data_IF_068610255364
#
_entry.id   IF_068610255364
#
_cell.length_a   1.000
_cell.length_b   1.000
_cell.length_c   1.000
_cell.angle_alpha   90.00
_cell.angle_beta   90.00
_cell.angle_gamma   90.00
#
_symmetry.space_group_name_H-M   'P 1'
#
loop_
_entity.id
_entity.type
_entity.pdbx_description
1 polymer ?
#
# COMPACT_ATOMS: atom_id res chain seq x y z
N UNK A 1 10.03 -5.17 23.32
CA UNK A 1 8.62 -5.13 24.87
C UNK A 1 7.49 -5.44 23.94
N UNK A 2 6.70 -6.51 24.23
CA UNK A 2 5.43 -7.36 23.41
C UNK A 2 3.87 -6.39 24.43
N UNK A 3 4.71 -6.04 25.20
CA UNK A 3 3.76 -5.33 26.55
C UNK A 3 3.44 -3.68 26.21
N UNK A 4 3.76 -3.48 24.95
CA UNK A 4 4.31 -1.98 24.81
C UNK A 4 3.35 -1.65 23.77
N UNK A 5 2.36 -0.87 24.12
CA UNK A 5 1.21 -0.12 22.72
C UNK A 5 2.30 0.97 22.17
N UNK A 6 2.50 0.59 20.99
CA UNK A 6 3.25 1.17 20.26
C UNK A 6 2.56 2.23 19.48
N UNK A 7 2.27 3.55 19.73
CA UNK A 7 1.77 4.71 19.36
C UNK A 7 2.20 4.93 17.57
N UNK A 8 1.08 5.86 17.08
CA UNK A 8 1.42 6.24 15.50
C UNK A 8 2.83 6.82 15.90
N UNK A 9 2.70 7.81 16.24
CA UNK A 9 3.76 8.89 16.45
C UNK A 9 5.08 8.62 16.79
N UNK A 10 5.04 7.10 16.99
CA UNK A 10 6.82 6.13 17.17
C UNK A 10 6.75 5.24 16.40
N UNK A 11 6.05 4.45 15.50
CA UNK A 11 6.30 3.58 14.46
C UNK A 11 6.38 4.41 13.00
N UNK A 12 5.74 5.07 12.97
CA UNK A 12 5.83 6.64 11.71
C UNK A 12 5.49 7.72 12.01
N UNK A 13 6.69 7.88 12.33
CA UNK A 13 7.10 9.90 12.86
C UNK A 13 6.93 10.51 10.97
N UNK A 14 6.82 11.55 11.08
CA UNK A 14 6.76 11.97 9.39
C UNK A 14 8.37 12.20 9.30
N UNK A 15 8.43 11.86 8.11
CA UNK A 15 9.98 12.28 7.68
C UNK A 15 9.97 12.65 6.07
N UNK A 16 11.39 12.90 5.76
CA UNK A 16 11.42 13.02 4.44
C UNK A 16 11.64 11.43 3.55
N UNK A 17 11.80 11.10 2.06
CA UNK A 17 12.52 9.61 1.64
C UNK A 17 13.80 9.92 1.58
N UNK A 18 14.42 8.45 1.90
CA UNK A 18 16.48 8.65 1.67
C UNK A 18 16.27 7.87 0.98
N UNK A 19 17.41 7.82 -0.35
CA UNK A 19 18.36 6.78 -1.31
C UNK A 19 18.11 5.53 -0.11
N UNK A 20 18.27 4.63 -0.98
CA UNK A 20 19.13 3.39 -0.40
C UNK A 20 19.15 2.31 -1.64
N UNK A 21 19.46 3.24 -3.00
CA UNK A 21 20.31 2.39 -4.16
C UNK A 21 20.33 3.30 -4.97
N UNK A 22 21.09 3.48 -6.23
CA UNK A 22 21.27 4.14 -7.13
C UNK A 22 21.98 3.26 -8.27
N UNK A 23 21.87 3.12 -9.35
CA UNK A 23 22.87 2.89 -10.34
C UNK A 23 22.45 3.64 -11.62
N UNK A 24 22.61 3.29 -13.15
CA UNK A 24 22.39 3.94 -14.08
C UNK A 24 20.99 3.96 -14.52
N UNK A 25 20.53 2.82 -14.08
CA UNK A 25 19.09 2.53 -14.69
C UNK A 25 17.87 2.45 -14.00
N UNK A 26 18.41 2.83 -12.73
CA UNK A 26 16.87 2.77 -10.96
C UNK A 26 17.96 3.38 -10.08
N UNK A 27 16.99 4.54 -9.89
CA UNK A 27 16.86 5.24 -8.01
C UNK A 27 16.33 4.89 -7.54
N UNK A 28 16.58 4.12 -6.02
CA UNK A 28 15.43 3.41 -4.99
C UNK A 28 15.64 4.31 -4.07
N UNK A 29 14.38 4.50 -3.75
CA UNK A 29 14.64 5.60 -2.23
C UNK A 29 13.42 5.07 -1.31
N UNK A 30 13.18 5.06 0.21
CA UNK A 30 12.48 4.42 0.89
C UNK A 30 11.73 5.72 1.58
N UNK A 31 10.43 5.08 2.68
CA UNK A 31 10.29 5.75 3.49
C UNK A 31 9.74 4.93 4.09
N UNK A 32 9.45 5.44 5.51
CA UNK A 32 8.90 4.67 6.63
C UNK A 32 7.22 4.78 6.65
N UNK A 33 6.07 3.59 6.45
CA UNK A 33 5.18 3.57 6.50
C UNK A 33 4.32 2.82 8.03
N UNK A 34 3.31 2.89 8.29
CA UNK A 34 2.40 2.71 9.42
C UNK A 34 2.08 1.34 9.13
N UNK A 35 2.60 0.14 9.43
CA UNK A 35 2.45 -1.25 10.19
C UNK A 35 2.14 -1.21 11.37
N UNK A 36 1.94 -0.35 12.19
CA UNK A 36 1.61 -0.66 13.70
C UNK A 36 2.93 -1.66 13.94
N UNK A 37 2.34 -2.86 15.05
CA UNK A 37 2.97 -3.46 15.78
C UNK A 37 4.12 -4.24 15.12
N UNK A 38 4.33 -4.49 13.72
CA UNK A 38 5.01 -4.62 12.35
C UNK A 38 6.41 -3.31 12.49
N UNK A 39 6.97 -2.53 13.55
CA UNK A 39 7.94 -2.01 12.95
C UNK A 39 9.60 -2.51 12.79
N UNK A 40 10.30 -1.68 12.41
CA UNK A 40 9.86 -0.57 11.60
C UNK A 40 9.43 -1.03 9.82
N UNK A 41 8.12 -0.89 9.36
CA UNK A 41 7.63 -1.02 8.33
C UNK A 41 8.26 0.20 7.19
N UNK A 42 8.80 -0.29 5.52
CA UNK A 42 9.11 0.93 4.52
C UNK A 42 8.06 0.54 3.29
N UNK A 43 7.99 1.90 2.97
CA UNK A 43 7.62 1.58 1.24
C UNK A 43 8.57 2.19 0.55
N UNK A 44 8.72 1.82 -0.37
CA UNK A 44 10.08 1.73 -1.33
C UNK A 44 9.74 2.23 -3.28
N UNK A 45 9.74 3.31 -3.77
CA UNK A 45 10.13 4.08 -5.18
C UNK A 45 10.84 3.73 -6.17
N UNK A 46 10.50 3.68 -6.74
CA UNK A 46 11.55 2.71 -8.25
C UNK A 46 11.46 4.15 -9.26
N UNK A 47 12.59 4.96 -9.70
CA UNK A 47 12.60 6.05 -10.58
C UNK A 47 13.36 5.39 -11.42
N UNK A 48 13.10 5.06 -13.09
CA UNK A 48 13.52 4.82 -14.30
C UNK A 48 13.62 5.81 -14.98
N UNK A 49 14.22 5.78 -16.39
CA UNK A 49 13.67 6.24 -17.59
C UNK A 49 12.33 6.40 -18.17
N UNK A 50 12.14 4.90 -17.72
CA UNK A 50 10.79 4.75 -18.63
C UNK A 50 9.36 4.84 -17.48
N UNK A 51 10.00 5.10 -16.17
CA UNK A 51 8.30 5.92 -15.27
C UNK A 51 8.91 5.43 -13.66
N UNK A 52 7.75 5.35 -13.10
CA UNK A 52 8.23 5.57 -11.81
C UNK A 52 6.93 4.64 -10.75
N UNK A 53 7.62 3.76 -9.96
CA UNK A 53 6.54 3.06 -9.28
C UNK A 53 7.16 3.04 -7.86
N UNK A 54 5.62 3.07 -7.09
CA UNK A 54 6.10 2.99 -5.78
C UNK A 54 5.00 1.59 -5.27
N UNK A 55 5.78 0.62 -4.41
CA UNK A 55 5.17 -0.17 -3.82
C UNK A 55 5.09 0.11 -2.59
N UNK A 56 3.85 -0.16 -1.61
CA UNK A 56 3.60 0.70 -0.24
C UNK A 56 4.37 -0.19 1.28
N UNK A 57 4.64 -1.55 0.61
CA UNK A 57 4.29 -2.33 1.78
C UNK A 57 3.35 -2.74 2.28
N UNK A 58 2.91 -3.22 3.45
CA UNK A 58 1.53 -3.26 4.55
C UNK A 58 1.52 -2.01 5.12
N UNK A 59 0.90 -1.30 5.27
CA UNK A 59 0.67 -0.01 5.75
C UNK A 59 -1.20 0.30 5.97
N UNK A 60 -1.28 1.01 7.37
CA UNK A 60 -2.72 1.84 6.85
C UNK A 60 -2.85 2.84 6.30
N UNK A 61 -3.74 3.63 6.11
CA UNK A 61 -4.15 4.55 5.39
C UNK A 61 -3.39 5.95 5.59
N UNK A 62 -3.33 5.76 6.80
CA UNK A 62 -2.23 7.61 7.26
C UNK A 62 -0.92 7.14 7.68
N UNK A 63 -0.32 7.59 6.99
CA UNK A 63 1.31 7.17 7.44
C UNK A 63 2.27 8.75 7.32
N UNK A 64 1.47 9.45 7.74
CA UNK A 64 1.49 11.07 8.24
C UNK A 64 2.13 11.50 7.60
N UNK A 65 1.86 11.34 5.74
CA UNK A 65 2.25 12.22 4.59
C UNK A 65 3.44 11.56 4.20
N UNK A 66 3.99 10.32 5.06
CA UNK A 66 5.32 9.83 4.08
C UNK A 66 4.97 9.49 2.73
N UNK A 67 3.56 8.52 2.82
CA UNK A 67 3.02 7.63 1.56
C UNK A 67 2.96 8.31 0.17
N UNK A 68 2.48 9.85 0.96
CA UNK A 68 2.24 10.92 0.43
C UNK A 68 3.57 11.04 -0.45
N UNK A 69 4.19 12.18 0.60
CA UNK A 69 5.40 12.63 -0.04
C UNK A 69 6.21 11.19 -0.69
N UNK A 70 6.74 9.90 -0.82
CA UNK A 70 7.59 9.47 -1.58
C UNK A 70 6.82 9.18 -2.53
N UNK A 71 5.19 8.58 -2.60
CA UNK A 71 4.91 8.08 -3.82
C UNK A 71 4.09 9.20 -4.94
N UNK A 72 4.45 10.27 -4.68
CA UNK A 72 4.31 11.94 -4.96
C UNK A 72 4.30 11.67 -7.04
N UNK A 73 3.15 12.09 -7.62
CA UNK A 73 3.17 12.16 -8.70
C UNK A 73 3.51 11.03 -9.70
N UNK A 74 3.33 9.80 -8.94
CA UNK A 74 4.01 8.17 -9.40
C UNK A 74 2.97 7.48 -10.55
N UNK A 75 3.69 7.07 -11.25
CA UNK A 75 3.14 6.58 -12.65
C UNK A 75 2.07 5.18 -12.03
N UNK A 76 2.71 4.41 -11.50
CA UNK A 76 1.85 3.24 -10.35
C UNK A 76 2.66 2.98 -9.25
N UNK A 77 1.58 2.96 -8.44
CA UNK A 77 1.16 3.23 -7.16
C UNK A 77 0.73 1.17 -6.56
N UNK A 78 1.43 0.28 -6.34
CA UNK A 78 1.15 -0.97 -6.01
C UNK A 78 0.93 -0.34 -4.54
N UNK A 79 -0.15 -1.20 -4.37
CA UNK A 79 -0.47 -0.80 -2.47
C UNK A 79 -1.39 -2.04 -1.96
N UNK A 80 -1.11 -2.36 -0.84
CA UNK A 80 -2.22 -3.80 -0.29
C UNK A 80 -3.47 -3.30 0.02
N UNK A 81 -4.30 -3.99 0.49
CA UNK A 81 -5.89 -3.70 0.94
C UNK A 81 -6.15 -5.05 1.57
N UNK A 82 -6.87 -4.49 2.60
CA UNK A 82 -7.87 -5.78 3.44
C UNK A 82 -9.54 -5.39 3.51
N UNK A 83 -10.22 -6.42 2.85
CA UNK A 83 -11.60 -6.05 3.20
C UNK A 83 -12.28 -6.14 4.39
N UNK A 84 -12.80 -4.86 4.76
CA UNK A 84 -12.94 -4.86 6.49
C UNK A 84 -14.53 -5.58 6.48
N UNK A 85 -15.06 -6.08 5.54
CA UNK A 85 -16.29 -6.12 5.73
C UNK A 85 -15.76 -8.36 6.53
N UNK A 86 -15.12 -8.68 5.39
CA UNK A 86 -14.39 -10.06 6.28
C UNK A 86 -13.53 -9.66 7.58
N UNK A 87 -12.71 -8.86 7.80
CA UNK A 87 -12.33 -8.63 9.55
C UNK A 87 -13.73 -8.51 10.17
N UNK A 88 -14.70 -7.47 10.07
CA UNK A 88 -15.88 -7.23 10.74
C UNK A 88 -16.62 -8.90 11.04
N UNK A 89 -16.62 -9.53 10.13
CA UNK A 89 -17.21 -10.99 9.61
C UNK A 89 -16.52 -12.32 10.56
N UNK A 90 -14.77 -11.96 10.61
CA UNK A 90 -13.98 -13.02 10.42
C UNK A 90 -14.20 -13.04 12.27
N UNK A 91 -13.77 -12.02 12.66
CA UNK A 91 -13.56 -11.34 13.98
C UNK A 91 -14.88 -11.18 14.74
N UNK A 92 -15.83 -11.58 14.37
CA UNK A 92 -17.15 -11.09 15.00
C UNK A 92 -17.39 -11.57 16.27
N UNK A 93 -17.75 -10.76 17.58
CA UNK A 93 -17.91 -10.84 18.77
C UNK A 93 -15.87 -11.12 19.35
N UNK A 94 -15.23 -11.23 18.81
CA UNK A 94 -13.76 -10.85 19.34
C UNK A 94 -14.02 -9.97 20.54
N UNK A 95 -13.54 -10.14 21.56
CA UNK A 95 -13.08 -9.06 22.95
C UNK A 95 -11.71 -9.44 23.17
N UNK A 96 -11.90 -8.06 23.78
CA UNK A 96 -10.31 -7.38 24.55
C UNK A 96 -9.87 -8.77 25.64
N UNK A 97 -8.74 -9.40 25.45
CA UNK A 97 -8.54 -10.82 26.26
C UNK A 97 -8.63 -11.90 25.41
N UNK A 98 -9.67 -11.73 24.79
CA UNK A 98 -9.28 -13.36 23.82
C UNK A 98 -8.57 -13.91 22.90
N UNK A 99 -8.03 -14.98 22.81
CA UNK A 99 -6.68 -15.14 21.94
C UNK A 99 -6.21 -14.42 20.92
N UNK A 100 -7.76 -15.01 20.33
CA UNK A 100 -8.07 -13.90 18.85
C UNK A 100 -7.70 -12.39 18.82
N UNK A 101 -8.14 -11.33 19.87
CA UNK A 101 -8.09 -9.94 19.75
C UNK A 101 -6.79 -9.34 19.14
N UNK A 102 -5.36 -9.94 19.18
CA UNK A 102 -4.03 -9.26 18.77
C UNK A 102 -4.28 -9.18 17.31
N UNK A 103 -4.64 -10.62 17.06
CA UNK A 103 -4.97 -10.72 15.20
C UNK A 103 -6.27 -9.99 15.26
N UNK A 104 -7.19 -9.75 15.57
CA UNK A 104 -8.30 -8.19 15.09
C UNK A 104 -8.07 -7.01 15.24
N UNK A 105 -6.60 -6.88 15.98
CA UNK A 105 -6.28 -5.41 16.14
C UNK A 105 -5.11 -4.85 15.25
N UNK A 106 -4.50 -5.87 14.89
CA UNK A 106 -3.83 -5.91 13.35
C UNK A 106 -4.35 -5.82 12.39
N UNK A 107 -5.40 -6.96 12.01
CA UNK A 107 -6.04 -6.44 10.84
C UNK A 107 -6.70 -5.17 10.59
N UNK A 108 -7.61 -5.02 11.63
CA UNK A 108 -8.02 -3.27 11.38
C UNK A 108 -7.52 -1.86 11.85
N UNK A 109 -6.10 -2.48 12.04
CA UNK A 109 -5.55 -1.33 12.33
C UNK A 109 -4.36 -1.02 11.38
N UNK A 110 -4.16 -1.53 10.97
CA UNK A 110 -2.22 -1.96 10.61
C UNK A 110 -2.31 -2.05 9.02
N UNK A 111 -3.43 -1.86 8.27
CA UNK A 111 -3.92 -2.15 7.38
C UNK A 111 -4.74 -1.31 6.58
N UNK A 112 -5.02 -1.26 5.06
CA UNK A 112 -5.76 -0.25 3.96
C UNK A 112 -7.06 -0.74 3.92
N UNK A 113 -8.32 -0.56 4.23
CA UNK A 113 -9.05 -0.66 3.61
C UNK A 113 -9.56 -0.19 2.65
N UNK A 114 -10.44 -1.12 1.45
CA UNK A 114 -10.81 -0.70 0.10
C UNK A 114 -11.28 0.66 0.41
N UNK A 115 -12.03 1.18 0.97
CA UNK A 115 -13.06 1.98 1.29
C UNK A 115 -11.47 3.36 1.26
N UNK A 116 -10.96 2.74 1.68
CA UNK A 116 -9.83 4.13 1.52
C UNK A 116 -8.52 4.30 0.59
N UNK A 117 -8.14 2.95 0.06
CA UNK A 117 -6.99 2.93 -0.51
C UNK A 117 -7.12 4.06 -1.79
N UNK A 118 -8.50 4.17 -2.68
CA UNK A 118 -8.45 5.07 -3.80
C UNK A 118 -8.27 6.69 -3.17
N UNK A 119 -8.61 6.84 -1.86
CA UNK A 119 -8.32 8.38 -1.58
C UNK A 119 -7.04 8.42 -1.01
N UNK A 120 -6.04 7.03 -1.14
CA UNK A 120 -4.55 7.40 -0.30
C UNK A 120 -3.78 7.70 -1.58
N UNK A 121 -4.48 6.83 -2.97
CA UNK A 121 -3.76 6.86 -4.04
C UNK A 121 -3.80 8.17 -5.16
N UNK A 122 -5.07 8.83 -4.91
CA UNK A 122 -5.71 10.26 -4.97
C UNK A 122 -4.54 11.29 -4.89
N UNK A 123 -4.36 10.91 -3.46
CA UNK A 123 -3.53 12.12 -2.57
C UNK A 123 -1.70 11.91 -2.84
N UNK A 124 -1.76 10.58 -3.39
CA UNK A 124 -0.14 10.70 -4.09
C UNK A 124 -0.05 11.64 -5.38
N UNK A 125 -1.19 11.93 -6.11
CA UNK A 125 -1.13 11.66 -7.51
C UNK A 125 -1.15 10.99 -8.30
N UNK A 126 -1.02 9.39 -7.37
CA UNK A 126 -1.08 8.39 -8.62
C UNK A 126 -1.95 8.14 -9.67
N UNK A 127 -0.71 7.67 -11.42
CA UNK A 127 -1.47 7.69 -12.50
C UNK A 127 -2.63 6.15 -12.60
N UNK A 128 -1.96 4.59 -11.84
CA UNK A 128 -2.21 4.21 -11.78
C UNK A 128 -2.58 3.68 -10.48
N UNK A 129 -3.29 2.80 -9.66
CA UNK A 129 -3.66 2.18 -8.61
C UNK A 129 -3.98 0.49 -8.85
N UNK A 130 -2.58 -0.11 -8.61
CA UNK A 130 -2.54 -1.79 -8.36
C UNK A 130 -3.18 -1.76 -6.95
N UNK A 131 -4.08 -2.40 -6.94
CA UNK A 131 -4.52 -3.64 -6.06
C UNK A 131 -3.55 -4.72 -5.56
N UNK A 132 -2.98 -5.03 -4.59
CA UNK A 132 -1.81 -6.13 -3.92
C UNK A 132 -2.14 -6.40 -2.75
N UNK A 133 -1.34 -7.72 -2.48
CA UNK A 133 -1.54 -7.91 -1.24
C UNK A 133 -3.40 -8.04 -0.83
N UNK A 134 -3.98 -8.62 -1.23
CA UNK A 134 -5.44 -8.53 -1.19
C UNK A 134 -6.08 -9.50 -0.27
N UNK A 135 -6.66 -9.31 1.18
CA UNK A 135 -6.95 -9.41 2.53
C UNK A 135 -8.34 -10.00 2.17
N UNK A 136 -8.73 -10.68 2.40
CA UNK A 136 -8.41 -11.79 2.20
C UNK A 136 -8.00 -12.28 0.78
N UNK A 137 -7.31 -13.25 -0.19
CA UNK A 137 -7.54 -13.22 -1.27
C UNK A 137 -8.39 -13.92 -1.93
N UNK A 138 -9.23 -14.54 -1.49
CA UNK A 138 -11.18 -14.62 -2.16
C UNK A 138 -11.88 -13.07 -2.16
N UNK A 139 -11.34 -11.67 -1.44
CA UNK A 139 -12.55 -11.03 -1.80
C UNK A 139 -13.06 -10.36 -3.62
N UNK A 140 -14.15 -10.68 -3.13
CA UNK A 140 -14.73 -10.40 -4.18
C UNK A 140 -14.57 -9.02 -5.19
N UNK A 141 -14.11 -8.99 -6.81
CA UNK A 141 -13.79 -7.94 -7.81
C UNK A 141 -14.91 -7.31 -7.64
N UNK A 142 -15.74 -7.29 -7.45
CA UNK A 142 -16.83 -6.10 -7.21
C UNK A 142 -16.73 -5.11 -5.86
N UNK A 143 -16.31 -5.96 -4.64
CA UNK A 143 -15.86 -5.17 -3.71
C UNK A 143 -14.51 -4.36 -3.81
N UNK A 144 -13.44 -4.94 -4.40
CA UNK A 144 -12.37 -4.91 -4.42
C UNK A 144 -13.04 -3.04 -5.76
N UNK A 145 -13.42 -3.34 -6.57
CA UNK A 145 -13.97 -1.98 -7.64
C UNK A 145 -14.69 -0.82 -6.74
N UNK A 146 -14.54 -1.40 -5.76
CA UNK A 146 -14.91 0.21 -4.71
C UNK A 146 -13.81 1.17 -4.50
N UNK A 147 -12.39 0.66 -4.27
CA UNK A 147 -11.44 1.36 -4.41
C UNK A 147 -11.66 2.28 -5.08
N UNK A 148 -11.97 2.13 -6.57
CA UNK A 148 -12.25 3.21 -7.47
C UNK A 148 -12.99 4.76 -6.87
N UNK A 149 -13.73 4.73 -6.12
CA UNK A 149 -14.63 5.71 -5.96
C UNK A 149 -14.04 6.96 -5.14
N UNK A 150 -12.65 6.86 -5.07
CA UNK A 150 -11.93 8.08 -4.67
C UNK A 150 -10.77 8.66 -5.24
N UNK A 151 -10.66 8.23 -6.41
CA UNK A 151 -9.61 7.84 -7.29
C UNK A 151 -10.05 8.42 -8.85
N UNK A 152 -9.50 8.98 -9.03
CA UNK A 152 -9.45 9.64 -10.88
C UNK A 152 -8.95 8.67 -11.86
N UNK A 153 -7.49 8.09 -11.34
CA UNK A 153 -6.60 7.28 -12.08
C UNK A 153 -7.05 5.86 -12.59
N UNK A 154 -6.34 5.21 -13.09
CA UNK A 154 -6.65 3.83 -13.23
C UNK A 154 -6.44 2.68 -12.41
N UNK A 155 -7.26 2.14 -11.91
CA UNK A 155 -7.51 1.02 -11.40
C UNK A 155 -7.06 -0.06 -11.89
N UNK A 156 -6.24 -1.33 -11.20
CA UNK A 156 -6.04 -2.38 -11.61
C UNK A 156 -5.95 -3.58 -10.66
N UNK A 157 -6.74 -4.57 -10.40
CA UNK A 157 -6.77 -5.53 -9.22
C UNK A 157 -5.42 -6.69 -9.63
N UNK A 158 -4.62 -6.52 -8.95
CA UNK A 158 -3.60 -7.41 -9.17
C UNK A 158 -4.16 -9.19 -9.34
N UNK A 159 -3.48 -9.86 -9.85
CA UNK A 159 -3.36 -11.20 -9.84
C UNK A 159 -1.73 -11.96 -10.06
N UNK A 160 -1.74 -12.99 -9.58
CA UNK A 160 -0.54 -14.11 -9.61
C UNK A 160 -0.29 -14.09 -11.13
N UNK A 161 1.01 -13.84 -11.51
CA UNK A 161 1.84 -14.13 -12.52
C UNK A 161 1.04 -12.71 -13.28
N UNK A 162 0.22 -11.92 -12.90
CA UNK A 162 0.12 -10.52 -13.65
C UNK A 162 1.20 -9.50 -14.16
N UNK A 163 1.31 -9.35 -15.33
CA UNK A 163 2.45 -8.44 -15.85
C UNK A 163 1.98 -7.09 -16.25
N UNK A 164 2.47 -6.00 -16.11
CA UNK A 164 1.78 -4.73 -15.91
C UNK A 164 3.28 -4.29 -17.11
N UNK A 165 3.27 -3.45 -17.93
CA UNK A 165 4.04 -2.61 -18.44
C UNK A 165 4.50 -0.96 -18.20
N UNK A 166 5.28 -0.36 -17.77
CA UNK A 166 5.59 1.07 -17.34
C UNK A 166 6.54 1.68 -18.61
N UNK A 167 5.97 2.75 -18.97
CA UNK A 167 6.46 3.48 -19.91
C UNK A 167 5.37 3.50 -21.25
N UNK A 168 6.45 4.11 -22.46
CA UNK A 168 5.86 3.73 -23.21
C UNK A 168 5.81 2.79 -24.13
N UNK A 169 5.36 1.97 -25.07
CA UNK A 169 5.02 0.70 -25.58
C UNK A 169 6.53 1.66 -26.68
N UNK A 170 7.87 0.71 -26.66
CA UNK A 170 8.60 0.47 -27.63
C UNK A 170 8.42 -0.29 -28.65
N UNK A 171 8.04 0.41 -29.55
CA UNK A 171 7.90 -0.50 -31.15
C UNK A 171 8.85 -1.59 -31.37
N UNK A 172 8.60 -3.11 -31.16
CA UNK A 172 9.76 -4.07 -30.97
C UNK A 172 10.09 -4.26 -32.51
N UNK A 173 9.45 -3.39 -33.61
CA UNK A 173 9.81 -3.28 -35.27
C UNK A 173 11.18 -3.42 -35.38
N UNK A 174 11.88 -2.87 -34.67
CA UNK A 174 13.62 -2.29 -35.23
C UNK A 174 14.40 -2.93 -33.91
N UNK A 175 14.84 -4.09 -34.58
CA UNK A 175 15.86 -5.10 -34.06
C UNK A 175 16.52 -5.91 -35.02
#
# INVERSE_FOLDING_TARGET
DPTKVWTDAETCPAMDPFEIYKDDLVRVSAILVDHRQVYPAFAFRFDTDDGSVVISGDTGPNTKGNLQKLAKDTDVLVHEVIDKTWIDTAFKGVKQGDPAWPLYIHAISAHTVIEEVGKVAQQCGAKTLILSHIGPGNTPIDRLREAQHNFSGKLIIGEDLMQIGIGKIRDRSRG
#
